data_IF_884523159019
#
_entry.id   IF_884523159019
#
_cell.length_a   1.000
_cell.length_b   1.000
_cell.length_c   1.000
_cell.angle_alpha   90.00
_cell.angle_beta   90.00
_cell.angle_gamma   90.00
#
_symmetry.space_group_name_H-M   'P 1'
#
loop_
_entity.id
_entity.type
_entity.pdbx_description
1 polymer ?
#
# COMPACT_ATOMS: atom_id res chain seq x y z
N UNK A 1 -9.40 -19.31 -15.36
CA UNK A 1 -9.38 -18.95 -13.63
C UNK A 1 -10.41 -17.80 -13.37
N UNK A 2 -11.28 -17.72 -12.79
CA UNK A 2 -11.86 -16.67 -12.37
C UNK A 2 -10.91 -15.77 -11.70
N UNK A 3 -11.44 -14.25 -12.07
CA UNK A 3 -10.40 -13.41 -10.93
C UNK A 3 -10.55 -13.88 -9.90
N UNK A 4 -9.26 -13.65 -9.09
CA UNK A 4 -9.50 -13.69 -7.43
C UNK A 4 -10.05 -11.98 -7.26
N UNK A 5 -11.28 -12.18 -6.32
CA UNK A 5 -11.71 -10.54 -5.60
C UNK A 5 -10.67 -9.72 -4.97
N UNK A 6 -8.83 -10.73 -4.89
CA UNK A 6 -8.04 -10.08 -3.71
C UNK A 6 -7.17 -10.23 -4.39
N UNK A 7 -6.27 -9.19 -5.40
CA UNK A 7 -4.66 -9.32 -5.98
C UNK A 7 -4.26 -9.70 -4.81
N UNK A 8 -4.07 -8.86 -3.60
CA UNK A 8 -3.31 -8.93 -2.39
C UNK A 8 -4.12 -8.74 -1.35
N UNK A 9 -3.88 -10.33 0.00
CA UNK A 9 -4.68 -10.36 0.85
C UNK A 9 -3.65 -10.19 2.00
N UNK A 10 -4.43 -9.66 3.16
CA UNK A 10 -3.91 -8.90 4.15
C UNK A 10 -2.53 -10.40 4.76
N UNK A 11 -1.50 -10.00 4.61
CA UNK A 11 -0.46 -10.60 5.08
C UNK A 11 0.52 -10.09 5.67
N UNK A 12 1.08 -10.73 6.82
CA UNK A 12 2.45 -10.23 7.88
C UNK A 12 3.19 -9.94 7.11
N UNK A 13 3.58 -10.45 6.03
CA UNK A 13 5.02 -9.68 5.03
C UNK A 13 4.95 -8.86 4.49
N UNK A 14 3.52 -8.66 4.44
CA UNK A 14 3.12 -6.88 3.31
C UNK A 14 3.65 -5.79 4.96
N UNK A 15 3.52 -6.01 5.74
CA UNK A 15 3.58 -4.80 7.00
C UNK A 15 4.36 -4.11 7.09
N UNK A 16 4.32 -2.82 6.90
CA UNK A 16 5.36 -1.74 7.01
C UNK A 16 5.26 -0.83 8.56
N UNK A 17 6.40 -1.21 9.03
CA UNK A 17 6.65 -0.50 10.23
C UNK A 17 6.56 1.11 9.87
N UNK A 18 6.72 1.78 10.75
CA UNK A 18 6.64 3.62 10.76
C UNK A 18 6.90 3.67 12.17
N UNK A 19 7.59 4.49 12.29
CA UNK A 19 8.91 5.24 13.29
C UNK A 19 7.21 6.50 14.00
N UNK A 20 7.40 6.93 15.12
CA UNK A 20 6.74 8.01 15.45
C UNK A 20 7.28 8.76 16.79
N UNK A 21 7.93 10.18 15.83
CA UNK A 21 8.56 10.85 16.83
C UNK A 21 7.82 12.95 16.58
N UNK A 22 8.38 13.20 17.93
CA UNK A 22 8.13 14.80 17.78
C UNK A 22 8.98 15.32 16.76
N UNK A 23 8.93 16.67 16.79
CA UNK A 23 9.70 17.74 16.09
C UNK A 23 11.44 17.78 16.46
N UNK A 24 11.29 16.93 17.89
CA UNK A 24 13.11 17.12 18.66
C UNK A 24 13.31 15.81 18.25
N UNK A 25 12.51 14.77 17.56
CA UNK A 25 12.99 13.35 17.50
C UNK A 25 12.64 12.48 18.74
N UNK A 26 12.29 12.91 19.60
CA UNK A 26 11.28 12.09 21.02
C UNK A 26 10.35 10.84 20.56
N UNK A 27 10.22 9.75 21.27
CA UNK A 27 9.13 8.83 21.15
C UNK A 27 7.74 9.57 21.82
N UNK A 28 6.95 8.85 21.60
CA UNK A 28 5.66 9.06 22.56
C UNK A 28 5.56 9.03 24.16
N UNK A 29 5.27 9.63 24.79
CA UNK A 29 5.26 9.02 26.24
C UNK A 29 4.17 7.98 26.49
N UNK A 30 4.10 7.26 27.47
CA UNK A 30 3.59 6.39 27.82
C UNK A 30 1.72 6.53 27.87
N UNK A 31 1.66 7.94 28.38
CA UNK A 31 0.72 8.32 28.44
C UNK A 31 -0.01 8.37 27.08
N UNK A 32 0.45 9.06 26.34
CA UNK A 32 0.04 9.23 24.63
C UNK A 32 -0.37 8.01 23.88
N UNK A 33 0.72 7.29 24.02
CA UNK A 33 0.33 5.64 23.78
C UNK A 33 -0.87 4.97 24.49
N UNK A 34 -1.14 5.46 25.71
CA UNK A 34 -2.04 4.58 26.15
C UNK A 34 -3.72 5.78 25.80
N UNK A 35 -3.62 6.59 25.68
CA UNK A 35 -5.02 7.21 24.87
C UNK A 35 -5.09 6.82 23.52
N UNK A 36 -3.34 7.20 22.74
CA UNK A 36 -3.66 6.46 21.29
C UNK A 36 -4.34 5.35 21.01
N UNK A 37 -3.77 3.97 21.58
CA UNK A 37 -4.00 2.84 21.52
C UNK A 37 -5.98 2.81 22.04
N UNK A 38 -6.17 3.61 22.86
CA UNK A 38 -7.35 3.50 24.06
C UNK A 38 -8.49 4.08 22.01
N UNK A 39 -8.45 4.81 21.54
CA UNK A 39 -8.94 5.54 20.24
C UNK A 39 -9.08 4.54 19.33
N UNK A 40 -7.57 3.72 18.75
CA UNK A 40 -7.81 2.74 17.65
C UNK A 40 -8.91 1.71 18.20
N UNK A 41 -8.96 1.56 18.90
CA UNK A 41 -9.49 -0.41 19.46
C UNK A 41 -10.91 0.25 19.51
N UNK A 42 -10.97 1.36 19.68
CA UNK A 42 -12.91 2.42 19.04
C UNK A 42 -13.21 2.29 17.83
N UNK A 43 -11.83 2.50 17.18
CA UNK A 43 -11.90 3.48 15.62
C UNK A 43 -10.51 3.44 14.79
N UNK A 44 -10.26 3.50 13.94
CA UNK A 44 -9.13 3.82 12.87
C UNK A 44 -8.56 5.58 13.04
N UNK A 45 -9.60 6.34 13.92
CA UNK A 45 -9.26 7.93 14.09
C UNK A 45 -8.01 8.01 15.31
N UNK A 46 -7.58 7.18 15.83
CA UNK A 46 -6.10 7.29 16.68
C UNK A 46 -5.13 7.55 15.89
N UNK A 47 -4.98 6.95 14.65
CA UNK A 47 -3.82 7.74 13.87
C UNK A 47 -3.63 9.00 13.73
N UNK A 48 -4.94 9.65 13.29
CA UNK A 48 -5.43 11.32 13.61
C UNK A 48 -4.60 12.34 14.55
N UNK A 49 -5.24 11.37 15.80
CA UNK A 49 -4.81 12.19 17.24
C UNK A 49 -3.27 11.97 17.77
N UNK A 50 -2.51 10.94 16.91
CA UNK A 50 -1.21 11.16 16.92
C UNK A 50 -0.68 12.24 16.13
N UNK A 51 -1.34 12.75 14.92
CA UNK A 51 -0.52 14.15 14.47
C UNK A 51 -0.93 15.10 15.31
N UNK A 52 -2.77 15.04 15.68
CA UNK A 52 -2.76 16.17 16.18
C UNK A 52 -2.35 16.83 17.89
N UNK A 53 -1.60 15.50 18.51
CA UNK A 53 -0.82 15.62 19.61
C UNK A 53 0.87 16.09 19.17
N UNK A 54 1.14 16.59 17.72
CA UNK A 54 2.00 17.16 17.56
C UNK A 54 3.23 16.20 16.70
N UNK A 55 2.95 14.77 16.89
CA UNK A 55 3.90 13.83 16.87
C UNK A 55 3.83 13.65 14.90
N UNK A 56 4.38 13.34 14.15
CA UNK A 56 5.01 12.49 12.67
C UNK A 56 5.38 11.44 12.66
N UNK A 57 4.92 10.37 11.63
CA UNK A 57 4.44 9.27 11.64
C UNK A 57 5.39 9.24 10.23
N UNK A 58 6.60 8.35 10.70
CA UNK A 58 7.54 8.43 9.03
C UNK A 58 7.45 6.73 8.72
N UNK A 59 7.62 6.81 7.43
CA UNK A 59 8.38 5.14 6.84
C UNK A 59 9.58 4.88 7.28
N UNK A 60 9.67 3.72 8.24
CA UNK A 60 10.99 2.94 8.97
C UNK A 60 11.40 1.90 7.95
N UNK A 61 10.31 0.63 7.67
CA UNK A 61 10.64 -0.11 6.87
C UNK A 61 9.77 -1.27 6.47
N UNK A 62 9.79 -2.14 5.68
CA UNK A 62 8.94 -2.98 5.92
C UNK A 62 9.37 -4.40 6.44
N UNK A 63 8.25 -5.02 7.52
CA UNK A 63 8.43 -6.36 8.70
C UNK A 63 9.24 -7.01 7.25
N UNK A 64 8.70 -7.80 6.77
CA UNK A 64 9.91 -8.74 5.57
C UNK A 64 10.60 -8.01 4.79
N UNK A 65 12.16 -8.22 4.63
CA UNK A 65 12.79 -7.59 3.82
C UNK A 65 12.53 -8.47 2.26
N UNK A 66 12.08 -9.39 1.93
CA UNK A 66 11.99 -10.07 0.89
C UNK A 66 10.43 -9.22 0.12
N UNK A 67 9.33 -8.99 1.04
CA UNK A 67 8.97 -8.21 0.25
C UNK A 67 9.02 -6.69 -0.71
N UNK A 68 9.96 -6.16 0.76
CA UNK A 68 10.75 -4.76 0.49
C UNK A 68 11.45 -4.87 -0.99
N UNK A 69 12.07 -5.79 -1.13
CA UNK A 69 12.61 -6.54 -2.17
C UNK A 69 12.41 -6.91 -3.35
N UNK A 70 11.16 -7.40 -3.53
CA UNK A 70 10.16 -7.21 -4.39
C UNK A 70 9.56 -6.40 -4.94
N UNK A 71 9.27 -5.42 -4.24
CA UNK A 71 8.68 -3.82 -4.38
C UNK A 71 9.63 -3.44 -5.36
N UNK A 72 10.87 -3.79 -4.81
CA UNK A 72 12.16 -2.58 -5.58
C UNK A 72 12.29 -3.44 -6.90
N UNK A 73 12.20 -4.57 -7.37
CA UNK A 73 12.38 -5.29 -8.17
C UNK A 73 11.53 -5.20 -9.62
N UNK A 74 10.18 -4.12 -9.09
CA UNK A 74 9.49 -3.96 -9.72
C UNK A 74 9.69 -2.46 -10.16
N UNK A 75 9.95 -1.92 -9.02
CA UNK A 75 10.14 -0.18 -9.19
C UNK A 75 10.93 0.23 -7.49
N UNK A 76 12.68 0.92 -7.87
CA UNK A 76 13.10 1.05 -6.55
C UNK A 76 12.34 2.12 -5.67
N UNK A 77 11.76 2.71 -6.29
CA UNK A 77 10.77 4.05 -5.33
C UNK A 77 9.76 3.18 -4.34
N UNK A 78 8.91 2.25 -5.40
CA UNK A 78 7.46 1.49 -5.36
C UNK A 78 7.39 1.43 -3.83
N UNK A 79 8.31 0.69 -2.62
CA UNK A 79 8.25 0.95 -1.06
C UNK A 79 7.96 2.08 -0.80
N UNK A 80 8.42 3.16 -1.04
CA UNK A 80 8.40 4.22 -0.14
C UNK A 80 6.94 5.26 -0.92
N UNK A 81 6.29 4.37 -1.97
CA UNK A 81 5.17 4.99 -2.69
C UNK A 81 3.99 4.45 -2.12
N UNK A 82 4.44 3.21 -1.76
CA UNK A 82 3.34 2.31 -1.17
C UNK A 82 3.02 2.57 0.54
N UNK A 83 4.31 2.96 0.76
CA UNK A 83 4.58 3.36 2.40
C UNK A 83 3.17 4.91 2.43
N UNK A 84 3.65 5.53 1.63
CA UNK A 84 2.74 6.79 1.35
C UNK A 84 1.17 6.49 1.27
N UNK A 85 0.92 5.70 0.52
CA UNK A 85 -0.24 5.20 -0.26
C UNK A 85 -1.28 4.60 0.92
N UNK A 86 -0.34 4.06 2.07
CA UNK A 86 -0.97 3.45 2.97
C UNK A 86 -1.39 4.12 4.58
N UNK A 87 -0.74 5.22 4.47
CA UNK A 87 -0.49 6.44 5.26
C UNK A 87 -1.36 6.87 4.98
N UNK A 88 -1.73 7.94 3.93
CA UNK A 88 -2.63 8.56 3.37
C UNK A 88 -4.41 8.25 3.36
N UNK A 89 -4.02 6.86 3.29
CA UNK A 89 -5.68 6.19 3.43
C UNK A 89 -5.93 6.17 5.00
N UNK A 90 -5.11 6.28 5.63
CA UNK A 90 -5.76 6.41 7.56
C UNK A 90 -6.00 7.78 7.65
N UNK A 91 -5.21 8.56 7.01
CA UNK A 91 -5.70 10.21 7.27
C UNK A 91 -6.70 10.73 5.91
N UNK A 92 -7.22 9.91 4.77
CA UNK A 92 -7.58 11.25 4.36
C UNK A 92 -8.79 9.96 3.69
N UNK A 93 -8.86 8.57 3.97
CA UNK A 93 -10.08 7.29 3.23
C UNK A 93 -10.28 7.38 2.04
N UNK A 94 -8.62 7.17 1.23
CA UNK A 94 -8.90 7.31 -0.27
C UNK A 94 -8.36 5.65 -0.59
N UNK A 95 -8.95 5.16 -0.94
CA UNK A 95 -9.54 3.66 -1.66
C UNK A 95 -9.03 3.30 -3.03
N UNK A 96 -9.74 3.85 -3.69
CA UNK A 96 -9.27 3.44 -5.17
C UNK A 96 -8.19 4.00 -5.93
N UNK A 97 -7.76 3.47 -6.84
CA UNK A 97 -6.62 3.44 -7.68
C UNK A 97 -6.38 5.13 -8.21
N UNK A 98 -7.79 5.64 -8.89
CA UNK A 98 -7.69 7.01 -9.60
C UNK A 98 -7.04 8.23 -8.53
N UNK A 99 -7.99 7.96 -7.51
CA UNK A 99 -8.12 8.90 -6.44
C UNK A 99 -6.67 9.02 -5.43
N UNK A 100 -6.15 7.97 -5.11
CA UNK A 100 -4.85 7.85 -5.16
C UNK A 100 -3.30 8.02 -5.91
N UNK A 101 -3.56 7.85 -7.15
CA UNK A 101 -2.91 8.42 -8.39
C UNK A 101 -3.12 10.26 -8.09
N UNK A 102 -3.79 10.48 -8.07
CA UNK A 102 -4.11 12.20 -8.27
C UNK A 102 -3.74 12.69 -6.90
N UNK A 103 -3.66 12.19 -5.54
CA UNK A 103 -3.33 12.38 -4.55
C UNK A 103 -1.66 12.36 -4.68
N UNK A 104 -0.89 11.06 -4.81
CA UNK A 104 0.46 10.95 -5.40
C UNK A 104 0.85 12.14 -6.01
N UNK A 105 0.02 12.69 -7.61
CA UNK A 105 0.76 13.82 -8.14
C UNK A 105 0.59 14.85 -7.36
N UNK A 106 -0.55 15.62 -6.70
CA UNK A 106 -0.45 16.55 -5.96
C UNK A 106 0.56 16.28 -4.91
N UNK A 107 1.00 15.38 -4.21
CA UNK A 107 1.70 15.99 -3.21
C UNK A 107 3.10 15.80 -3.43
N UNK A 108 3.19 14.54 -4.36
CA UNK A 108 4.78 15.02 -5.26
C UNK A 108 5.42 14.02 -4.32
N UNK A 109 5.02 12.86 -3.28
CA UNK A 109 6.45 12.72 -2.22
C UNK A 109 7.33 11.76 -2.21
N UNK A 110 7.84 11.65 -3.40
CA UNK A 110 8.97 11.10 -4.32
C UNK A 110 10.13 12.33 -4.71
N UNK A 111 8.96 13.25 -5.09
CA UNK A 111 10.04 14.79 -5.82
C UNK A 111 10.47 14.04 -7.09
N UNK A 112 9.36 13.69 -7.67
CA UNK A 112 9.95 13.68 -9.59
C UNK A 112 9.27 14.92 -9.72
N UNK A 113 10.59 15.16 -11.14
CA UNK A 113 10.25 16.15 -12.27
C UNK A 113 8.99 16.11 -13.35
N UNK A 114 7.49 16.26 -12.58
CA UNK A 114 6.19 16.70 -13.43
C UNK A 114 6.07 17.53 -14.50
N UNK A 115 7.10 18.45 -14.36
CA UNK A 115 6.55 19.86 -15.62
C UNK A 115 6.67 19.21 -17.04
N UNK A 116 7.35 18.17 -17.20
CA UNK A 116 6.50 17.89 -18.60
C UNK A 116 5.04 16.70 -18.67
N UNK A 117 4.59 16.61 -17.93
CA UNK A 117 3.69 16.02 -17.68
C UNK A 117 3.84 14.34 -18.11
N UNK A 118 5.10 13.91 -17.19
CA UNK A 118 5.51 12.42 -17.09
C UNK A 118 5.01 11.96 -15.74
N UNK A 119 3.49 10.48 -16.30
CA UNK A 119 3.13 10.23 -15.10
C UNK A 119 3.78 9.09 -14.34
N UNK A 120 4.80 9.29 -13.32
CA UNK A 120 5.25 8.71 -12.87
C UNK A 120 4.29 7.72 -11.81
N UNK A 121 3.87 8.42 -11.13
CA UNK A 121 2.76 7.40 -9.82
C UNK A 121 2.02 6.36 -10.64
N UNK A 122 0.99 7.29 -11.63
CA UNK A 122 -0.26 6.18 -12.75
C UNK A 122 1.10 5.10 -13.20
N UNK A 123 2.19 5.40 -13.86
CA UNK A 123 3.09 4.42 -14.35
C UNK A 123 3.46 3.05 -13.45
N UNK A 124 3.69 3.52 -12.27
CA UNK A 124 4.61 2.63 -11.33
C UNK A 124 3.36 1.65 -10.12
N UNK A 125 2.35 2.54 -10.02
CA UNK A 125 0.99 1.93 -9.47
C UNK A 125 0.58 0.82 -10.18
N UNK A 126 0.88 1.07 -11.63
CA UNK A 126 -0.12 0.24 -12.67
C UNK A 126 0.90 -1.23 -12.85
N UNK A 127 2.11 -0.97 -12.87
CA UNK A 127 3.42 -1.69 -12.95
C UNK A 127 2.73 -2.62 -11.33
N UNK A 128 2.79 -2.14 -10.34
CA UNK A 128 2.29 -3.13 -9.49
C UNK A 128 1.03 -3.90 -9.46
N UNK A 129 0.11 -3.42 -9.47
CA UNK A 129 -1.06 -4.10 -10.17
C UNK A 129 -0.99 -5.10 -10.69
N UNK A 130 -0.07 -5.05 -11.72
CA UNK A 130 0.25 -5.67 -13.22
C UNK A 130 0.84 -7.07 -12.20
N UNK A 131 2.09 -6.84 -11.86
CA UNK A 131 2.75 -7.96 -11.15
C UNK A 131 2.16 -8.64 -9.98
N UNK A 132 1.14 -8.50 -9.40
CA UNK A 132 0.17 -8.68 -8.49
C UNK A 132 -0.62 -9.78 -9.38
N UNK A 133 -1.27 -9.22 -10.71
CA UNK A 133 -1.96 -10.15 -11.54
C UNK A 133 -1.40 -11.05 -11.86
N UNK A 134 -0.53 -11.04 -12.08
CA UNK A 134 0.71 -12.25 -12.48
C UNK A 134 1.54 -12.97 -11.99
N UNK A 135 1.32 -12.53 -10.35
CA UNK A 135 1.65 -13.54 -9.58
C UNK A 135 2.43 -13.46 -8.67
N UNK A 136 3.18 -12.11 -8.36
CA UNK A 136 4.14 -11.48 -7.40
C UNK A 136 3.40 -11.97 -6.37
N UNK A 137 4.02 -12.27 -4.79
CA UNK A 137 3.94 -12.78 -4.10
C UNK A 137 4.38 -12.06 -2.76
N UNK A 138 3.98 -11.75 -1.58
CA UNK A 138 4.50 -11.09 -0.17
C UNK A 138 5.66 -12.23 0.04
N UNK A 139 5.50 -13.38 0.24
CA UNK A 139 6.27 -14.20 0.85
C UNK A 139 7.72 -14.84 0.05
N UNK A 140 7.29 -15.15 -1.21
CA UNK A 140 8.51 -15.87 -2.02
C UNK A 140 9.51 -14.65 -2.80
N UNK A 141 10.55 -14.82 -2.96
CA UNK A 141 11.15 -14.04 -3.88
C UNK A 141 10.85 -13.59 -5.18
N UNK A 142 10.73 -13.15 -6.08
CA UNK A 142 10.46 -12.72 -7.33
C UNK A 142 11.49 -12.73 -8.59
N UNK A 143 11.40 -14.17 -8.76
CA UNK A 143 12.54 -14.27 -9.90
C UNK A 143 12.19 -13.40 -11.49
N UNK A 144 10.78 -12.26 -11.54
CA UNK A 144 10.44 -12.22 -12.74
C UNK A 144 10.29 -12.74 -13.78
N UNK A 145 10.77 -14.76 -13.81
CA UNK A 145 10.17 -15.59 -14.04
C UNK A 145 8.58 -15.64 -14.07
N UNK A 146 7.92 -15.17 -15.04
CA UNK A 146 6.38 -15.36 -15.50
C UNK A 146 5.69 -16.91 -15.52
N UNK A 147 5.49 -17.80 -14.66
CA UNK A 147 4.97 -19.19 -15.33
C UNK A 147 3.89 -18.93 -16.24
N UNK A 148 3.26 -17.79 -16.20
CA UNK A 148 2.08 -17.43 -16.56
C UNK A 148 1.99 -16.11 -17.62
N UNK A 149 2.12 -15.99 -18.91
CA UNK A 149 2.08 -15.08 -19.92
C UNK A 149 1.31 -14.06 -20.29
N UNK A 150 -0.46 -14.98 -19.62
CA UNK A 150 -1.28 -14.01 -19.90
C UNK A 150 -2.24 -14.37 -18.98
N UNK A 151 -3.17 -13.05 -18.80
CA UNK A 151 -4.12 -13.33 -17.98
C UNK A 151 -5.66 -13.45 -18.53
N UNK A 152 -6.68 -13.81 -17.76
CA UNK A 152 -7.90 -14.27 -18.59
C UNK A 152 -8.73 -13.14 -17.54
N UNK A 153 -9.54 -12.26 -17.70
CA UNK A 153 -10.78 -11.51 -16.83
C UNK A 153 -11.86 -12.07 -17.34
N UNK A 154 -12.52 -12.89 -16.56
CA UNK A 154 -14.09 -13.12 -16.79
C UNK A 154 -14.70 -12.08 -16.03
N UNK A 155 -15.49 -11.33 -17.30
CA UNK A 155 -16.77 -10.77 -16.68
C UNK A 155 -17.80 -11.21 -16.51
N UNK A 156 -18.73 -10.87 -15.88
CA UNK A 156 -20.81 -11.47 -15.64
C UNK A 156 -20.86 -11.60 -16.88
N UNK A 157 -20.42 -11.24 -18.36
CA UNK A 157 -20.80 -11.58 -19.45
C UNK A 157 -20.59 -12.03 -20.41
N UNK A 158 -19.50 -13.00 -19.73
CA UNK A 158 -18.39 -14.37 -20.59
C UNK A 158 -17.62 -13.31 -21.01
N UNK A 159 -17.37 -12.26 -21.30
CA UNK A 159 -15.86 -11.79 -22.03
C UNK A 159 -14.60 -12.42 -21.31
N UNK A 160 -13.49 -12.91 -21.87
CA UNK A 160 -12.22 -13.38 -21.82
C UNK A 160 -11.04 -12.37 -22.19
N UNK A 161 -10.72 -11.89 -21.54
CA UNK A 161 -9.53 -10.82 -22.13
C UNK A 161 -8.34 -11.06 -22.45
N UNK A 162 -7.49 -11.70 -23.06
CA UNK A 162 -6.77 -12.20 -23.61
C UNK A 162 -5.89 -11.19 -23.76
N UNK A 163 -4.65 -11.00 -23.43
CA UNK A 163 -3.43 -10.14 -23.41
C UNK A 163 -2.47 -10.82 -25.22
N UNK A 164 -3.08 -10.00 -26.21
CA UNK A 164 -2.17 -10.42 -27.33
C UNK A 164 -2.22 -9.62 -27.88
N UNK A 165 -2.42 -8.36 -27.62
CA UNK A 165 -2.32 -7.04 -28.70
C UNK A 165 -2.41 -5.67 -27.51
N UNK A 166 -1.91 -4.63 -27.86
CA UNK A 166 -1.79 -3.10 -27.27
C UNK A 166 -3.24 -2.97 -26.91
N UNK A 167 -4.33 -2.77 -27.25
CA UNK A 167 -5.37 -2.92 -27.16
C UNK A 167 -6.51 -3.55 -25.57
N UNK A 168 -5.83 -5.13 -25.87
CA UNK A 168 -5.99 -5.93 -25.00
C UNK A 168 -5.42 -5.62 -23.72
N UNK A 169 -3.94 -5.25 -23.80
CA UNK A 169 -3.39 -4.85 -22.51
C UNK A 169 -3.95 -3.18 -21.70
N UNK A 170 -4.00 -2.59 -22.77
CA UNK A 170 -4.87 -1.58 -22.43
C UNK A 170 -6.34 -1.73 -21.34
N UNK A 171 -7.10 -1.94 -22.17
CA UNK A 171 -8.40 -2.75 -21.70
C UNK A 171 -8.21 -3.22 -20.03
N UNK A 172 -7.33 -4.19 -20.08
CA UNK A 172 -6.80 -4.67 -18.55
C UNK A 172 -6.39 -3.80 -17.56
N UNK A 173 -5.22 -3.01 -18.33
CA UNK A 173 -5.11 -1.94 -16.66
C UNK A 173 -6.05 -0.87 -16.84
N UNK A 174 -6.96 -0.37 -17.78
CA UNK A 174 -8.23 -0.19 -16.89
C UNK A 174 -8.98 -1.35 -16.31
N UNK A 175 -9.37 -2.45 -16.40
CA UNK A 175 -10.13 -3.25 -15.65
C UNK A 175 -9.23 -3.08 -13.96
N UNK A 176 -8.29 -3.24 -13.64
CA UNK A 176 -7.09 -3.39 -12.90
C UNK A 176 -7.14 -2.05 -12.37
N UNK A 177 -7.21 -0.96 -12.95
CA UNK A 177 -7.96 0.46 -12.20
C UNK A 177 -9.34 0.41 -11.50
N UNK A 178 -10.11 0.26 -12.51
CA UNK A 178 -11.78 0.42 -11.96
C UNK A 178 -11.93 -0.89 -10.64
N UNK A 179 -10.97 -2.01 -11.09
CA UNK A 179 -11.79 -3.22 -10.05
C UNK A 179 -11.19 -3.41 -8.97
N UNK A 180 -10.00 -2.63 -8.74
CA UNK A 180 -8.98 -2.69 -7.45
C UNK A 180 -9.33 -1.51 -6.72
N UNK A 181 -9.04 -1.96 -5.17
CA UNK A 181 -9.15 -0.63 -4.03
C UNK A 181 -7.72 -1.26 -3.47
N UNK A 182 -7.52 -0.67 -2.43
CA UNK A 182 -5.99 -0.83 -1.67
C UNK A 182 -7.22 -0.62 -0.16
N UNK A 183 -7.25 -1.46 0.48
CA UNK A 183 -7.92 -1.44 1.62
C UNK A 183 -7.00 -1.75 2.96
N UNK A 184 -7.46 -1.40 4.15
CA UNK A 184 -6.80 -1.89 5.10
C UNK A 184 -7.37 -2.74 6.24
N UNK A 185 -6.64 -3.95 6.51
CA UNK A 185 -7.45 -5.30 7.00
C UNK A 185 -8.20 -4.33 8.31
N UNK A 186 -8.89 -5.53 8.82
CA UNK A 186 -9.90 -4.99 10.20
C UNK A 186 -8.60 -4.84 11.57
N UNK A 187 -8.61 -3.97 12.07
CA UNK A 187 -7.74 -3.56 13.28
C UNK A 187 -8.19 -4.71 14.22
N UNK A 188 -8.77 -5.51 14.00
CA UNK A 188 -9.00 -7.06 15.16
C UNK A 188 -7.85 -8.07 14.76
N UNK A 189 -7.23 -7.99 13.74
CA UNK A 189 -6.00 -8.71 13.46
C UNK A 189 -4.82 -7.91 14.59
N UNK A 190 -4.22 -9.04 15.42
CA UNK A 190 -3.47 -8.92 16.50
C UNK A 190 -2.10 -8.13 16.62
N UNK A 191 -2.28 -6.88 16.52
CA UNK A 191 -1.52 -5.79 16.60
C UNK A 191 -0.97 -5.08 15.64
N UNK A 192 -1.93 -4.91 14.13
CA UNK A 192 -2.13 -4.07 13.47
C UNK A 192 -2.76 -2.67 13.64
N UNK A 193 -1.97 -1.72 13.79
CA UNK A 193 -2.44 -0.08 14.09
C UNK A 193 -2.50 0.06 15.59
N UNK A 194 -1.55 -0.67 16.43
CA UNK A 194 -1.26 -0.21 17.78
C UNK A 194 -0.24 0.30 18.04
N UNK A 195 0.45 1.41 18.90
CA UNK A 195 1.19 1.89 18.93
C UNK A 195 2.06 1.05 19.90
N UNK A 196 3.51 0.64 20.04
CA UNK A 196 4.13 0.34 20.54
C UNK A 196 5.62 0.65 21.06
N UNK A 197 6.02 0.71 22.03
CA UNK A 197 7.53 0.74 22.45
C UNK A 197 8.42 -0.48 22.17
N UNK A 198 9.36 0.06 21.31
CA UNK A 198 10.89 -0.73 20.97
C UNK A 198 11.89 -0.21 21.26
N UNK A 199 12.46 -0.20 22.36
CA UNK A 199 13.90 0.71 22.82
C UNK A 199 13.61 1.88 23.18
N UNK A 200 14.41 3.00 22.63
CA UNK A 200 13.96 4.72 22.52
C UNK A 200 13.15 4.71 21.07
N UNK A 201 12.04 4.66 20.86
CA UNK A 201 11.31 4.72 19.53
C UNK A 201 9.63 3.85 20.07
N UNK A 202 8.96 5.06 19.51
CA UNK A 202 7.29 4.40 19.11
C UNK A 202 7.13 3.99 17.83
N UNK A 203 6.70 3.00 17.78
CA UNK A 203 6.26 2.71 16.51
C UNK A 203 4.82 1.85 15.92
N UNK A 204 4.24 2.03 15.34
CA UNK A 204 3.44 1.12 14.66
C UNK A 204 3.11 0.68 13.28
N UNK A 205 2.60 -0.76 13.47
CA UNK A 205 2.58 -1.78 12.36
C UNK A 205 1.64 -1.44 11.55
N UNK A 206 1.72 -1.24 10.29
CA UNK A 206 0.46 -0.99 9.11
C UNK A 206 0.89 -1.86 8.23
N UNK A 207 -0.98 -2.25 7.95
CA UNK A 207 -0.61 -3.35 6.49
C UNK A 207 -1.49 -2.81 5.35
N UNK A 208 -1.66 -3.53 4.37
CA UNK A 208 -2.92 -3.52 3.55
C UNK A 208 -3.17 -4.61 2.33
N UNK A 209 -4.78 -4.66 2.15
CA UNK A 209 -4.87 -5.29 1.17
C UNK A 209 -5.24 -4.99 -0.24
N UNK A 210 -5.22 -5.83 -1.36
CA UNK A 210 -5.83 -4.77 -2.60
C UNK A 210 -6.99 -5.94 -3.30
N UNK A 211 -8.25 -5.54 -3.05
CA UNK A 211 -9.19 -6.21 -3.36
C UNK A 211 -10.08 -5.61 -3.97
N UNK A 212 -10.66 -6.12 -5.24
CA UNK A 212 -11.91 -5.99 -5.75
C UNK A 212 -13.77 -5.04 -5.33
#
# INVERSE_FOLDING_TARGET
MSSSKVLLPPDKNSTIIFEIKDNKGSPLTKEDILEVNGIIKENKKGIRKIIDLGYRIKHLKYEDPNFCLNLKMIDSDLPKIISFIVFDKLTKNLSDIPSIIENLNTRNPIGYNLSLGHKFYNHKLINFLMELALGITTKNMWSANYQVIGYTITSKTNNHILYDNETSFHKFIDYLKESYKFESPSVSNKGYGEVYLKGKKSLINLNFQIRA
#
